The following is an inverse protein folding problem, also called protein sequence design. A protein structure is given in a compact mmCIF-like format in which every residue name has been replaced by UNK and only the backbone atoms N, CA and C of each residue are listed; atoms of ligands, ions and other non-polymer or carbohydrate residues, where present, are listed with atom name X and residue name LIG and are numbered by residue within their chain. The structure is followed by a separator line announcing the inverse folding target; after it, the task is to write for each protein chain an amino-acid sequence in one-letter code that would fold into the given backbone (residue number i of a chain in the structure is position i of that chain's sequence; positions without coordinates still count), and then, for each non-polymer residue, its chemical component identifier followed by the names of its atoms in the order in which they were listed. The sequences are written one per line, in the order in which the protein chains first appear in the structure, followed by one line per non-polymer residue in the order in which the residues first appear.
data_IF_842957056385
#
_entry.id   IF_842957056385
#
_cell.length_a   1.000
_cell.length_b   1.000
_cell.length_c   1.000
_cell.angle_alpha   90.00
_cell.angle_beta   90.00
_cell.angle_gamma   90.00
#
_symmetry.space_group_name_H-M   'P 1'
#
loop_
_entity.id
_entity.type
_entity.pdbx_description
1 polymer ?
#
# COMPACT_ATOMS: atom_id res chain seq x y z
N UNK A 1 6.68 12.34 -15.94
CA UNK A 1 7.69 11.84 -15.41
C UNK A 1 7.67 10.58 -14.87
N UNK A 2 8.50 9.77 -15.82
CA UNK A 2 8.28 8.08 -15.88
C UNK A 2 9.27 7.67 -14.86
N UNK A 3 10.16 8.02 -13.82
CA UNK A 3 10.73 7.97 -13.26
C UNK A 3 10.05 7.90 -11.77
N UNK A 4 8.84 9.23 -11.72
CA UNK A 4 8.15 9.17 -10.47
C UNK A 4 7.27 8.29 -10.32
N UNK A 5 6.54 7.87 -11.76
CA UNK A 5 5.26 6.44 -12.37
C UNK A 5 6.14 5.62 -11.80
N UNK A 6 7.48 5.14 -11.90
CA UNK A 6 7.82 3.68 -11.56
C UNK A 6 7.57 3.66 -10.15
N UNK A 7 8.18 4.67 -9.29
CA UNK A 7 8.37 4.81 -7.91
C UNK A 7 7.30 4.42 -6.99
N UNK A 8 5.90 4.69 -7.70
CA UNK A 8 4.97 5.25 -7.03
C UNK A 8 4.34 3.83 -7.30
N UNK A 9 4.79 3.46 -8.54
CA UNK A 9 4.51 1.71 -8.88
C UNK A 9 5.04 0.54 -7.76
N UNK A 10 6.42 0.53 -7.94
CA UNK A 10 6.85 -0.21 -7.16
C UNK A 10 6.64 0.12 -5.36
N UNK A 11 6.77 1.23 -5.10
CA UNK A 11 5.97 1.55 -3.76
C UNK A 11 4.12 0.92 -3.46
N UNK A 12 3.38 0.94 -4.22
CA UNK A 12 2.17 0.17 -4.24
C UNK A 12 2.10 -0.84 -4.39
N UNK A 13 2.79 -1.69 -5.49
CA UNK A 13 3.10 -2.93 -5.64
C UNK A 13 3.90 -3.99 -4.50
N UNK A 14 4.53 -3.19 -3.73
CA UNK A 14 5.34 -3.85 -2.74
C UNK A 14 4.31 -3.58 -1.58
N UNK A 15 3.45 -2.48 -1.10
CA UNK A 15 2.41 -2.76 0.64
C UNK A 15 1.44 -2.86 -0.14
N UNK A 16 0.97 -4.00 -0.74
CA UNK A 16 0.20 -5.24 -1.08
C UNK A 16 0.66 -6.42 -1.02
N UNK A 17 1.58 -6.46 -1.92
CA UNK A 17 2.15 -8.12 -2.05
C UNK A 17 3.47 -8.67 -1.38
N UNK A 18 3.90 -7.60 -0.35
CA UNK A 18 4.68 -8.08 0.55
C UNK A 18 3.71 -8.75 2.22
N UNK A 19 3.22 -7.98 2.53
CA UNK A 19 2.33 -8.33 3.66
C UNK A 19 1.25 -9.69 3.05
N UNK A 20 1.05 -9.74 2.17
CA UNK A 20 0.17 -11.10 1.78
C UNK A 20 0.84 -12.35 1.24
N UNK A 21 2.14 -12.16 0.69
CA UNK A 21 2.70 -13.45 0.14
C UNK A 21 4.51 -13.67 1.19
N UNK A 22 4.29 -13.04 2.04
CA UNK A 22 5.25 -13.20 3.21
C UNK A 22 5.33 -14.51 3.79
N UNK A 23 6.21 -15.50 4.38
CA UNK A 23 6.06 -16.74 4.93
C UNK A 23 5.26 -16.53 6.35
N UNK A 24 6.20 -15.42 7.31
CA UNK A 24 5.32 -15.34 8.39
C UNK A 24 4.44 -14.62 8.94
N UNK A 25 3.54 -13.85 7.97
CA UNK A 25 2.17 -13.72 7.83
C UNK A 25 1.23 -14.85 7.51
N UNK A 26 1.97 -15.73 6.48
CA UNK A 26 1.12 -17.24 5.96
C UNK A 26 1.08 -18.09 6.85
N UNK A 27 1.87 -18.13 8.22
CA UNK A 27 1.81 -19.33 9.13
C UNK A 27 1.03 -18.51 10.12
N UNK A 28 0.94 -16.97 10.00
CA UNK A 28 -0.54 -16.87 11.30
C UNK A 28 -1.90 -17.53 10.59
N UNK A 29 -1.77 -16.88 9.33
CA UNK A 29 -3.11 -17.04 8.33
C UNK A 29 -3.49 -18.84 8.66
N UNK A 30 -2.46 -19.59 8.55
CA UNK A 30 -2.76 -21.09 8.18
C UNK A 30 -2.93 -21.38 9.94
N UNK A 31 -2.41 -20.62 11.19
CA UNK A 31 -2.47 -21.02 12.06
C UNK A 31 -3.53 -20.43 12.69
N UNK A 32 -4.27 -19.35 12.69
CA UNK A 32 -5.87 -18.59 13.38
C UNK A 32 -6.86 -19.13 12.23
N UNK A 33 -6.78 -19.03 10.72
CA UNK A 33 -8.64 -19.39 9.77
C UNK A 33 -7.57 -20.95 9.16
N UNK A 34 -6.69 -22.13 9.11
CA UNK A 34 -6.66 -23.11 8.32
C UNK A 34 -6.48 -23.07 7.00
N UNK A 35 -5.90 -21.64 6.32
CA UNK A 35 -5.88 -21.33 5.15
C UNK A 35 -4.40 -20.66 5.00
N UNK A 36 -3.58 -20.43 4.02
CA UNK A 36 -2.41 -20.10 3.79
C UNK A 36 -2.61 -19.45 2.07
N UNK A 37 -1.95 -18.47 1.70
CA UNK A 37 -1.73 -17.97 0.56
C UNK A 37 -0.48 -18.52 -0.41
N UNK A 38 -0.21 -18.80 -1.57
CA UNK A 38 1.29 -18.74 -2.01
C UNK A 38 2.51 -17.79 -1.25
N UNK A 39 3.42 -18.13 -0.82
CA UNK A 39 4.84 -17.73 -0.14
C UNK A 39 6.02 -17.29 -1.30
N UNK A 40 6.05 -15.72 -1.23
CA UNK A 40 7.49 -15.91 -1.85
C UNK A 40 8.98 -16.36 -0.78
N UNK A 41 9.82 -16.16 -1.34
CA UNK A 41 11.41 -16.33 -0.52
C UNK A 41 11.59 -15.48 0.03
N UNK A 42 12.28 -15.67 1.53
CA UNK A 42 12.56 -14.54 2.08
C UNK A 42 13.16 -13.37 1.76
N UNK A 43 14.14 -13.97 0.76
CA UNK A 43 15.40 -12.76 0.20
C UNK A 43 14.42 -11.72 -1.11
N UNK A 44 13.48 -12.26 -1.32
CA UNK A 44 12.54 -11.57 -2.30
C UNK A 44 11.86 -10.85 -1.39
N UNK A 45 11.61 -11.14 -0.32
CA UNK A 45 10.44 -10.40 0.72
C UNK A 45 10.85 -8.91 1.17
N UNK A 46 12.79 -9.10 1.75
CA UNK A 46 13.91 -8.22 2.08
C UNK A 46 13.51 -7.25 0.75
N UNK A 47 14.08 -7.69 -0.04
CA UNK A 47 14.21 -6.86 -1.79
C UNK A 47 12.90 -5.66 -1.46
N UNK A 48 11.55 -6.62 -1.30
CA UNK A 48 10.69 -6.17 -1.67
C UNK A 48 10.32 -4.91 -0.42
N UNK A 49 10.45 -5.39 0.31
CA UNK A 49 10.25 -4.38 1.87
C UNK A 49 11.12 -3.43 1.49
N UNK A 50 12.32 -3.42 1.29
CA UNK A 50 13.71 -2.79 1.44
C UNK A 50 13.20 -1.73 0.27
N UNK A 51 12.64 -1.81 -1.02
CA UNK A 51 11.70 -1.31 -2.53
C UNK A 51 10.97 -0.27 -1.90
N UNK A 52 10.14 -0.95 -1.26
CA UNK A 52 8.75 0.01 -0.58
C UNK A 52 9.55 1.09 0.29
N UNK A 53 10.75 0.84 1.04
CA UNK A 53 11.20 2.17 1.85
C UNK A 53 11.56 3.47 1.25
N UNK A 54 12.46 2.99 0.44
CA UNK A 54 13.39 3.75 -0.54
C UNK A 54 12.57 4.13 -1.45
N UNK A 55 11.62 3.41 -2.31
CA UNK A 55 10.17 4.45 -2.98
C UNK A 55 9.59 5.78 -2.12
N UNK A 56 9.53 4.99 -0.53
CA UNK A 56 8.44 6.03 0.30
C UNK A 56 9.50 7.18 0.57
N UNK A 57 11.17 6.63 0.70
CA UNK A 57 11.80 8.06 1.01
C UNK A 57 12.10 8.95 0.02
N UNK A 58 12.24 8.40 -1.25
CA UNK A 58 12.34 9.42 -2.13
C UNK A 58 11.24 10.01 -2.79
N UNK A 59 9.95 9.15 -2.98
CA UNK A 59 8.55 10.12 -2.41
C UNK A 59 8.21 11.47 -1.63
N UNK A 60 8.81 10.69 -0.53
CA UNK A 60 9.17 11.85 0.60
C UNK A 60 9.62 12.83 0.54
N UNK A 61 11.41 12.83 -0.22
CA UNK A 61 11.86 13.90 -0.42
C UNK A 61 11.71 14.39 -1.28
N UNK A 62 10.94 14.06 -2.49
CA UNK A 62 10.15 14.51 -3.60
C UNK A 62 9.35 15.87 -3.02
N UNK A 63 8.40 15.21 -2.25
CA UNK A 63 7.37 16.00 -1.34
C UNK A 63 7.96 17.12 -0.87
N UNK A 64 8.74 17.41 -0.11
CA UNK A 64 9.60 18.60 0.60
C UNK A 64 10.47 18.82 -0.40
N UNK A 65 11.13 18.67 -1.82
CA UNK A 65 11.97 19.53 -2.39
C UNK A 65 11.34 19.99 -3.56
N UNK A 66 10.22 19.78 -4.03
CA UNK A 66 9.67 20.12 -5.07
C UNK A 66 8.24 21.44 -4.73
N UNK A 67 8.31 22.73 -4.73
CA UNK A 67 7.72 23.68 -4.51
C UNK A 67 6.07 23.16 -4.64
N UNK A 68 6.08 22.90 -5.85
CA UNK A 68 4.55 22.55 -6.56
C UNK A 68 3.73 21.66 -5.70
N UNK A 69 4.29 20.45 -5.13
CA UNK A 69 4.14 19.84 -4.50
C UNK A 69 3.96 19.85 -2.93
N UNK A 70 4.56 20.56 -2.38
CA UNK A 70 4.95 21.12 -0.93
C UNK A 70 3.16 21.70 -0.73
N UNK A 71 3.31 23.00 -1.64
CA UNK A 71 1.91 23.45 -1.47
C UNK A 71 0.51 22.54 -1.36
N UNK A 72 0.66 21.51 -2.06
CA UNK A 72 -0.06 20.93 -2.17
C UNK A 72 -0.23 19.47 -0.86
N UNK A 73 0.60 19.36 -0.32
CA UNK A 73 1.03 18.35 1.15
C UNK A 73 0.65 19.04 2.30
N UNK A 74 0.06 18.55 2.70
CA UNK A 74 -0.07 19.01 4.11
C UNK A 74 0.14 17.88 5.40
N UNK A 75 0.33 18.17 6.40
CA UNK A 75 1.24 17.48 7.98
C UNK A 75 0.71 15.96 7.66
N UNK A 76 -0.72 15.94 7.81
CA UNK A 76 -1.21 14.94 7.25
C UNK A 76 -0.90 14.06 6.36
N UNK A 77 -0.76 14.19 5.01
CA UNK A 77 0.03 13.52 4.09
C UNK A 77 1.50 13.13 4.67
N UNK A 78 2.39 13.56 4.78
CA UNK A 78 3.48 12.86 5.48
C UNK A 78 3.09 12.11 6.45
N UNK A 79 2.33 12.14 7.78
CA UNK A 79 1.67 11.26 8.50
C UNK A 79 1.58 10.22 8.07
N UNK A 80 0.72 9.72 7.18
CA UNK A 80 0.03 8.89 6.54
C UNK A 80 1.32 7.79 5.48
N UNK A 81 2.39 8.40 4.80
CA UNK A 81 3.35 8.19 4.46
C UNK A 81 4.20 7.47 5.48
N UNK A 82 4.61 7.94 6.48
CA UNK A 82 5.14 7.38 7.75
C UNK A 82 4.59 6.09 8.16
N UNK A 83 3.43 6.14 8.20
CA UNK A 83 1.98 5.19 8.70
C UNK A 83 2.26 3.93 7.74
N UNK A 84 2.13 4.52 6.86
CA UNK A 84 2.88 2.63 5.61
C UNK A 84 4.04 2.06 5.84
N UNK A 85 4.82 3.13 6.24
CA UNK A 85 6.22 2.66 5.51
C UNK A 85 6.61 2.12 7.28
N UNK A 86 6.09 2.79 8.39
CA UNK A 86 6.60 1.87 9.17
C UNK A 86 6.39 0.56 9.52
N UNK A 87 5.50 -0.51 9.40
CA UNK A 87 5.64 -1.85 9.41
C UNK A 87 6.36 -2.74 8.53
N UNK A 88 6.87 -1.79 7.54
CA UNK A 88 8.16 -2.29 7.01
C UNK A 88 9.50 -1.96 7.15
N UNK A 89 9.62 -0.88 7.62
CA UNK A 89 11.01 -0.73 8.75
C UNK A 89 10.97 -1.46 10.01
N UNK A 90 10.01 -1.44 10.82
CA UNK A 90 10.14 -2.09 11.79
C UNK A 90 9.95 -3.83 11.85
N UNK A 91 9.12 -3.72 10.99
CA UNK A 91 9.35 -5.68 10.19
C UNK A 91 10.70 -6.01 9.79
N UNK A 92 11.51 -5.23 8.98
CA UNK A 92 13.09 -5.51 8.36
C UNK A 92 14.36 -5.06 9.95
N UNK A 93 13.60 -4.41 10.84
CA UNK A 93 14.61 -4.57 12.35
C UNK A 93 14.40 -5.43 13.15
N UNK A 94 12.93 -6.05 13.23
CA UNK A 94 12.89 -7.39 13.64
C UNK A 94 13.18 -8.78 13.26
N UNK A 95 13.56 -8.62 11.59
CA UNK A 95 13.65 -9.48 10.89
C UNK A 95 15.37 -9.65 11.03
N UNK A 96 16.04 -8.68 10.94
CA UNK A 96 17.59 -8.76 10.93
C UNK A 96 17.87 -8.56 12.42
N UNK A 97 17.24 -8.75 13.57
CA UNK A 97 17.46 -8.90 15.02
C UNK A 97 18.28 -7.42 15.06
N UNK A 98 18.19 -6.44 15.02
CA UNK A 98 18.96 -4.81 15.31
C UNK A 98 18.25 -4.42 16.81
N UNK A 99 19.40 -5.05 17.71
CA UNK A 99 18.84 -4.62 19.10
C UNK A 99 17.98 -5.81 19.86
N UNK A 100 17.00 -5.41 20.61
CA UNK A 100 15.98 -6.02 21.00
C UNK A 100 14.97 -6.59 19.77
N UNK A 101 14.90 -8.09 19.97
CA UNK A 101 13.94 -8.41 18.85
C UNK A 101 12.59 -8.46 19.47
N UNK A 102 12.44 -8.63 20.45
CA UNK A 102 11.06 -8.60 21.01
C UNK A 102 10.28 -6.84 21.16
N UNK A 103 11.18 -5.99 20.99
CA UNK A 103 10.76 -4.43 21.05
C UNK A 103 10.60 -4.63 19.50
N UNK A 104 11.08 -4.74 18.16
CA UNK A 104 10.47 -4.30 16.92
C UNK A 104 9.58 -5.33 16.75
N UNK A 105 9.36 -6.62 17.50
CA UNK A 105 8.12 -7.19 17.06
C UNK A 105 7.13 -6.81 17.33
N UNK A 106 6.90 -6.47 18.42
CA UNK A 106 5.63 -5.95 19.44
C UNK A 106 5.66 -4.24 18.31
N UNK A 107 6.76 -3.36 17.86
CA UNK A 107 6.44 -3.03 16.94
C UNK A 107 5.81 -2.66 15.53
N UNK A 108 6.10 -3.60 15.27
CA UNK A 108 5.67 -4.36 13.95
C UNK A 108 4.21 -4.61 14.04
N UNK A 109 3.88 -5.47 14.95
CA UNK A 109 2.41 -5.07 15.23
C UNK A 109 2.03 -4.03 15.48
N UNK A 110 2.21 -3.32 16.37
CA UNK A 110 1.52 -2.59 16.58
C UNK A 110 1.33 -1.18 15.39
N UNK A 111 2.24 -0.98 14.43
CA UNK A 111 2.66 -0.43 13.24
C UNK A 111 1.59 -1.02 12.20
N UNK A 112 1.80 -2.49 11.95
CA UNK A 112 0.50 -2.96 11.23
C UNK A 112 -1.02 -2.48 11.72
N UNK A 113 -1.08 -3.06 12.80
CA UNK A 113 -2.53 -2.70 13.56
C UNK A 113 -3.16 -1.20 13.01
N UNK A 114 -2.16 -0.19 13.72
CA UNK A 114 -2.64 1.17 13.11
C UNK A 114 -2.68 1.20 11.26
N UNK A 115 -2.09 0.69 10.31
CA UNK A 115 -1.78 0.47 9.10
C UNK A 115 -3.40 -0.08 8.76
N UNK A 116 -3.77 -1.15 9.38
CA UNK A 116 -5.05 -1.81 8.95
C UNK A 116 -6.50 -0.65 9.61
N UNK A 117 -6.34 -0.30 10.68
CA UNK A 117 -7.46 0.72 10.94
C UNK A 117 -7.17 2.16 10.11
N UNK A 118 -6.01 2.28 9.66
CA UNK A 118 -6.06 3.80 8.97
C UNK A 118 -6.47 3.62 7.42
N UNK A 119 -6.15 2.12 7.23
CA UNK A 119 -6.79 2.09 5.55
C UNK A 119 -8.04 2.65 5.25
N UNK A 120 -9.14 1.77 6.15
CA UNK A 120 -10.37 2.33 5.70
C UNK A 120 -10.64 3.64 6.33
N UNK A 121 -10.17 4.29 7.05
CA UNK A 121 -10.47 5.73 8.30
C UNK A 121 -10.20 6.78 7.05
N UNK A 122 -8.89 6.79 6.32
CA UNK A 122 -8.19 7.83 5.87
C UNK A 122 -8.07 7.90 4.08
N UNK A 123 -7.91 8.51 3.54
CA UNK A 123 -6.89 8.84 2.17
C UNK A 123 -6.64 7.11 1.74
N UNK A 124 -5.67 6.50 2.53
CA UNK A 124 -5.53 5.57 2.70
C UNK A 124 -6.32 4.66 1.67
N UNK A 125 -7.58 4.69 1.89
CA UNK A 125 -8.73 3.94 1.31
C UNK A 125 -8.97 3.99 -0.26
N UNK A 126 -8.29 5.09 -1.12
CA UNK A 126 -7.84 5.34 -2.48
C UNK A 126 -7.88 4.05 -3.34
N UNK A 127 -7.12 3.07 -2.61
CA UNK A 127 -6.28 2.00 -3.33
C UNK A 127 -7.85 1.19 -3.89
N UNK A 128 -8.80 1.29 -3.15
CA UNK A 128 -10.28 0.37 -3.53
C UNK A 128 -11.22 1.12 -3.69
N UNK A 129 -11.79 3.02 -3.21
CA UNK A 129 -12.32 3.45 -3.75
C UNK A 129 -11.81 4.41 -5.39
N UNK A 130 -10.96 3.88 -5.88
CA UNK A 130 -10.19 3.88 -7.00
C UNK A 130 -10.95 3.10 -8.17
N UNK A 131 -11.18 2.07 -8.05
CA UNK A 131 -11.98 0.76 -8.50
C UNK A 131 -13.83 1.08 -8.52
N UNK A 132 -13.71 1.49 -7.85
CA UNK A 132 -15.13 1.94 -7.21
C UNK A 132 -15.66 2.78 -8.38
N UNK A 133 -15.08 3.99 -7.98
CA UNK A 133 -15.27 4.89 -8.45
C UNK A 133 -15.36 4.76 -9.86
N UNK A 134 -13.98 4.34 -10.72
CA UNK A 134 -14.45 3.97 -11.92
C UNK A 134 -15.04 2.93 -12.80
N UNK A 135 -15.87 1.76 -11.75
CA UNK A 135 -16.60 0.98 -11.92
C UNK A 135 -18.11 1.71 -12.31
N UNK A 136 -18.08 2.47 -11.07
CA UNK A 136 -19.74 3.74 -11.55
C UNK A 136 -19.39 4.61 -12.50
N UNK A 137 -18.48 5.21 -12.85
CA UNK A 137 -18.27 6.11 -13.93
C UNK A 137 -18.49 4.86 -15.57
N UNK A 138 -18.02 3.89 -15.29
CA UNK A 138 -18.09 3.25 -16.42
C UNK A 138 -19.82 2.55 -16.62
N UNK A 139 -20.56 2.07 -15.76
CA UNK A 139 -21.52 2.10 -15.47
C UNK A 139 -22.30 3.53 -15.87
N UNK A 140 -22.61 4.84 -15.55
CA UNK A 140 -22.99 5.56 -15.74
C UNK A 140 -22.54 6.11 -17.09
N UNK A 141 -21.72 6.35 -17.54
CA UNK A 141 -21.14 6.57 -18.67
C UNK A 141 -21.49 5.66 -20.36
N UNK A 142 -20.93 4.58 -19.88
CA UNK A 142 -20.75 3.10 -20.89
C UNK A 142 -22.12 3.45 -21.42
N UNK A 143 -23.36 2.81 -20.54
CA UNK A 143 -24.68 3.11 -20.93
C UNK A 143 -25.56 4.27 -21.82
N UNK A 144 -25.02 5.36 -20.97
CA UNK A 144 -25.74 6.57 -21.41
C UNK A 144 -25.27 6.93 -22.94
N UNK A 145 -23.81 7.25 -22.95
CA UNK A 145 -23.06 7.33 -24.29
C UNK A 145 -23.16 6.21 -25.83
N UNK A 146 -24.26 4.99 -25.45
CA UNK A 146 -24.15 4.31 -26.40
C UNK A 146 -23.48 3.06 -26.66
N UNK A 147 -23.49 2.38 -25.42
CA UNK A 147 -22.97 1.21 -25.66
C UNK A 147 -24.06 0.32 -26.10
N UNK A 148 -25.66 1.04 -25.79
CA UNK A 148 -27.17 0.11 -26.09
C UNK A 148 -27.60 1.09 -27.24
N UNK A 149 -27.15 2.28 -28.06
CA UNK A 149 -27.57 2.93 -29.12
C UNK A 149 -27.70 1.90 -30.23
N UNK A 150 -29.19 1.56 -30.65
CA UNK A 150 -29.51 0.79 -31.16
C UNK A 150 -30.84 -0.40 -30.72
N UNK A 151 -30.71 -0.25 -29.30
CA UNK A 151 -31.58 -1.41 -28.52
C UNK A 151 -33.00 -1.02 -27.91
N UNK A 152 -33.38 0.46 -28.45
CA UNK A 152 -34.33 1.41 -28.16
C UNK A 152 -34.58 1.61 -26.52
N UNK A 153 -33.46 1.63 -25.74
CA UNK A 153 -33.06 2.01 -24.45
C UNK A 153 -32.60 3.59 -24.14
N UNK A 154 -33.55 4.44 -24.66
CA UNK A 154 -33.59 6.28 -24.11
C UNK A 154 -33.47 5.96 -23.28
N UNK A 155 -32.54 6.75 -22.83
CA UNK A 155 -32.21 7.24 -21.24
C UNK A 155 -31.23 8.87 -21.50
#
# INVERSE_FOLDING_TARGET
NPFFTLLVFVLHIGLLLTPLFIKGHNILLQERWGFSLPTISETAADMLSIAVIVSGILLLLRRIALPEVRIISTAYDYLLLAVALAPFATGLLARYQVGSYDFWLIAHILAGEILLVAVPLTKLSHFILFFMSRAQLGMDYGIKRGGMKGKGLAW
#
